data_IF_713769888178
#
_entry.id   IF_713769888178
#
_cell.length_a   1.000
_cell.length_b   1.000
_cell.length_c   1.000
_cell.angle_alpha   90.00
_cell.angle_beta   90.00
_cell.angle_gamma   90.00
#
_symmetry.space_group_name_H-M   'P 1'
#
loop_
_entity.id
_entity.type
_entity.pdbx_description
1 polymer ?
#
# COMPACT_ATOMS: atom_id res chain seq x y z
N UNK A 1 27.52 4.65 10.44
CA UNK A 1 26.15 5.07 11.36
C UNK A 1 24.60 4.39 11.07
N UNK A 2 24.40 3.99 12.70
CA UNK A 2 23.01 3.56 12.41
C UNK A 2 23.04 1.95 12.21
N UNK A 3 23.37 1.16 12.46
CA UNK A 3 23.99 -0.22 11.85
C UNK A 3 22.11 -0.98 12.53
N UNK A 4 22.37 -0.95 13.87
CA UNK A 4 21.01 -1.59 14.36
C UNK A 4 20.00 -1.21 14.16
N UNK A 5 19.89 -0.22 13.92
CA UNK A 5 18.55 0.50 13.15
C UNK A 5 18.03 0.26 11.85
N UNK A 6 19.03 -0.15 11.50
CA UNK A 6 19.11 -0.48 9.51
C UNK A 6 18.44 -1.74 9.96
N UNK A 7 19.02 -2.60 10.83
CA UNK A 7 18.93 -3.75 11.00
C UNK A 7 17.19 -4.47 11.39
N UNK A 8 16.66 -3.13 12.30
CA UNK A 8 15.15 -3.44 12.45
C UNK A 8 14.84 -3.31 11.38
N UNK A 9 14.77 -1.87 10.63
CA UNK A 9 13.89 -1.61 9.85
C UNK A 9 14.01 -2.73 8.67
N UNK A 10 15.25 -3.11 8.23
CA UNK A 10 14.92 -4.57 6.75
C UNK A 10 14.18 -5.55 7.73
N UNK A 11 14.57 -5.88 8.95
CA UNK A 11 13.84 -7.00 9.48
C UNK A 11 12.70 -6.43 9.71
N UNK A 12 12.18 -5.54 9.40
CA UNK A 12 10.63 -4.72 9.77
C UNK A 12 9.98 -5.48 10.85
N UNK A 13 10.38 -4.79 12.11
CA UNK A 13 10.20 -5.70 13.21
C UNK A 13 9.02 -4.30 13.51
N UNK A 14 7.79 -5.05 13.82
CA UNK A 14 6.78 -4.48 14.02
C UNK A 14 6.50 -3.33 14.94
N UNK A 15 6.67 -3.32 15.43
CA UNK A 15 6.46 -2.26 16.54
C UNK A 15 7.92 -1.17 16.87
N UNK A 16 9.25 -1.26 16.28
CA UNK A 16 10.23 -0.53 16.29
C UNK A 16 9.61 0.61 15.30
N UNK A 17 10.08 1.76 15.67
CA UNK A 17 9.94 2.91 15.23
C UNK A 17 11.30 3.81 14.79
N UNK A 18 11.98 4.49 13.75
CA UNK A 18 13.06 5.56 13.76
C UNK A 18 12.98 6.13 14.51
N UNK A 19 13.46 7.25 15.36
CA UNK A 19 13.65 8.36 15.96
C UNK A 19 12.89 9.58 15.34
N UNK A 20 11.43 9.84 15.96
CA UNK A 20 10.92 11.22 14.84
C UNK A 20 9.84 10.33 14.16
N UNK A 21 10.06 9.01 13.95
CA UNK A 21 8.83 8.25 12.64
C UNK A 21 8.03 7.28 13.42
N UNK A 22 7.69 6.49 12.30
CA UNK A 22 6.14 5.49 12.65
C UNK A 22 7.01 4.28 12.09
N UNK A 23 6.38 3.19 13.47
CA UNK A 23 6.45 1.94 13.30
C UNK A 23 5.30 0.92 12.43
N UNK A 24 5.78 0.16 11.58
CA UNK A 24 4.56 -0.65 10.78
C UNK A 24 3.25 -1.38 11.85
N UNK A 25 2.97 -1.07 13.01
CA UNK A 25 1.58 -0.83 13.37
C UNK A 25 0.72 0.12 13.31
N UNK A 26 2.18 1.17 13.98
CA UNK A 26 1.34 2.47 14.02
C UNK A 26 1.00 3.09 12.30
N UNK A 27 1.42 3.01 11.79
CA UNK A 27 1.24 3.07 10.23
C UNK A 27 0.30 2.03 9.55
N UNK A 28 0.23 0.79 9.76
CA UNK A 28 -1.22 -0.49 9.30
C UNK A 28 -2.56 0.63 10.05
N UNK A 29 -2.27 0.77 11.22
CA UNK A 29 -3.88 1.21 12.37
C UNK A 29 -4.13 2.61 11.92
N UNK A 30 -3.00 3.59 11.21
CA UNK A 30 -3.41 4.96 10.52
C UNK A 30 -3.95 4.68 9.27
N UNK A 31 -3.70 3.83 8.33
CA UNK A 31 -4.00 3.24 7.21
C UNK A 31 -5.47 2.90 7.19
N UNK A 32 -5.39 1.86 8.09
CA UNK A 32 -6.78 1.30 8.21
C UNK A 32 -7.99 2.11 8.37
N UNK A 33 -7.68 2.65 9.61
CA UNK A 33 -8.88 3.61 10.35
C UNK A 33 -9.29 4.88 8.70
N UNK A 34 -7.88 5.22 7.96
CA UNK A 34 -8.63 6.62 6.94
C UNK A 34 -9.31 5.41 5.75
N UNK A 35 -8.80 4.60 5.57
CA UNK A 35 -9.56 3.72 4.61
C UNK A 35 -11.11 3.26 5.18
N UNK A 36 -11.12 3.16 6.28
CA UNK A 36 -12.84 2.62 6.59
C UNK A 36 -13.65 4.27 6.72
N UNK A 37 -12.70 5.19 7.00
CA UNK A 37 -13.68 6.38 7.46
C UNK A 37 -14.07 7.05 5.59
N UNK A 38 -12.99 7.00 4.85
CA UNK A 38 -13.19 7.22 3.22
C UNK A 38 -14.14 6.49 2.98
N UNK A 39 -13.90 5.07 2.99
CA UNK A 39 -15.04 4.14 2.19
C UNK A 39 -16.46 4.15 2.61
N UNK A 40 -16.63 4.72 3.94
CA UNK A 40 -17.79 4.78 4.63
C UNK A 40 -18.70 6.17 4.09
N UNK A 41 -17.84 6.90 4.03
CA UNK A 41 -18.46 8.01 2.90
C UNK A 41 -18.91 8.02 2.00
N UNK A 42 -18.64 6.99 1.14
CA UNK A 42 -18.86 6.68 -0.14
C UNK A 42 -19.44 5.16 -0.49
N UNK A 43 -20.28 4.87 0.37
CA UNK A 43 -20.85 3.85 0.51
C UNK A 43 -21.79 3.45 -1.15
N UNK A 44 -21.09 2.37 -1.65
CA UNK A 44 -21.48 2.08 -3.15
C UNK A 44 -21.45 2.78 -4.43
N UNK A 45 -20.02 3.55 -3.47
CA UNK A 45 -19.53 4.29 -4.84
C UNK A 45 -18.40 3.96 -5.09
N UNK A 46 -17.60 4.68 -5.90
CA UNK A 46 -16.14 4.33 -6.58
C UNK A 46 -15.12 5.49 -5.88
N UNK A 47 -14.29 5.66 -5.35
CA UNK A 47 -13.32 6.06 -5.17
C UNK A 47 -11.76 5.76 -5.64
N UNK A 48 -10.83 7.14 -5.43
CA UNK A 48 -9.16 7.30 -6.32
C UNK A 48 -8.70 7.54 -4.90
N UNK A 49 -7.63 6.29 -4.59
CA UNK A 49 -6.93 6.56 -3.58
C UNK A 49 -5.31 6.86 -4.50
N UNK A 50 -4.87 7.70 -4.06
CA UNK A 50 -3.44 8.08 -4.50
C UNK A 50 -2.37 8.17 -3.05
N UNK A 51 -1.46 7.09 -3.25
CA UNK A 51 -0.86 6.89 -1.91
C UNK A 51 0.80 6.58 -2.15
N UNK A 52 1.54 6.24 -1.79
CA UNK A 52 2.72 5.55 -1.31
C UNK A 52 3.10 3.51 -1.68
N UNK A 53 4.04 3.24 -1.92
CA UNK A 53 4.45 1.67 -1.46
C UNK A 53 4.11 1.59 -0.51
N UNK A 54 4.58 2.07 0.47
CA UNK A 54 4.58 1.49 2.38
C UNK A 54 2.92 1.55 2.23
N UNK A 55 1.79 2.21 1.52
CA UNK A 55 0.65 2.19 2.08
C UNK A 55 0.15 1.35 1.31
N UNK A 56 0.65 0.78 -0.40
CA UNK A 56 -0.04 -0.09 -0.77
C UNK A 56 0.42 -1.48 -0.33
N UNK A 57 1.22 -1.88 0.57
CA UNK A 57 1.79 -2.84 1.09
C UNK A 57 1.00 -3.25 1.92
N UNK A 58 0.40 -2.31 2.84
CA UNK A 58 -0.81 -2.23 4.03
C UNK A 58 -2.02 -2.84 3.15
N UNK A 59 -2.68 -1.98 2.49
CA UNK A 59 -3.83 -2.45 2.02
C UNK A 59 -3.62 -3.95 1.12
N UNK A 60 -2.48 -4.00 0.46
CA UNK A 60 -2.74 -5.49 -0.05
C UNK A 60 -2.91 -6.46 1.51
N UNK A 61 -2.21 -6.38 2.24
CA UNK A 61 -1.85 -7.51 3.32
C UNK A 61 -3.02 -7.54 4.20
N UNK A 62 -3.54 -6.08 4.51
CA UNK A 62 -5.19 -6.35 4.56
C UNK A 62 -6.26 -6.68 4.16
N UNK A 63 -6.29 -6.68 2.49
CA UNK A 63 -7.36 -7.26 1.97
C UNK A 63 -6.59 -8.64 1.44
N UNK A 64 -5.37 -9.22 2.03
CA UNK A 64 -5.47 -11.23 1.68
C UNK A 64 -5.35 -11.44 2.95
N UNK A 65 -5.61 -10.89 4.24
CA UNK A 65 -5.38 -11.62 5.23
C UNK A 65 -3.85 -11.47 5.64
N UNK A 66 -3.37 -10.85 5.23
CA UNK A 66 -1.39 -11.31 5.33
C UNK A 66 -0.94 -10.51 6.84
N UNK A 67 -0.21 -11.48 7.53
CA UNK A 67 0.65 -11.02 9.01
C UNK A 67 1.68 -9.64 8.58
N UNK A 68 1.69 -8.77 9.04
CA UNK A 68 2.77 -7.86 8.71
C UNK A 68 4.25 -8.24 8.20
N UNK A 69 4.82 -9.20 8.96
CA UNK A 69 5.87 -9.65 8.42
C UNK A 69 5.84 -10.98 7.66
N UNK A 70 4.74 -10.94 6.93
CA UNK A 70 4.67 -12.45 6.20
C UNK A 70 5.61 -11.65 5.05
N UNK A 71 6.49 -12.46 4.42
CA UNK A 71 6.92 -12.20 3.20
C UNK A 71 6.34 -11.03 2.01
N UNK A 72 7.14 -10.28 1.28
CA UNK A 72 6.45 -9.32 0.25
C UNK A 72 6.58 -10.20 -1.12
N UNK A 73 5.43 -10.60 -1.57
CA UNK A 73 5.09 -11.24 -2.57
C UNK A 73 4.53 -10.94 -4.01
N UNK A 74 4.12 -9.72 -3.80
CA UNK A 74 4.10 -8.93 -4.81
C UNK A 74 4.69 -7.70 -5.26
N UNK A 75 4.42 -7.54 -6.34
CA UNK A 75 5.02 -6.14 -6.54
C UNK A 75 4.42 -4.74 -6.79
N UNK A 76 5.06 -4.08 -6.50
CA UNK A 76 5.00 -2.43 -6.11
C UNK A 76 5.17 -1.60 -6.93
N UNK A 77 4.84 -1.69 -7.89
CA UNK A 77 4.87 -0.62 -9.53
C UNK A 77 4.71 0.85 -9.40
N UNK A 78 5.18 1.85 -9.77
CA UNK A 78 5.24 2.87 -9.80
C UNK A 78 3.89 3.14 -10.76
N UNK A 79 3.10 4.30 -10.33
CA UNK A 79 1.80 4.61 -11.47
C UNK A 79 0.72 3.36 -11.01
N UNK A 80 1.18 1.92 -10.25
CA UNK A 80 0.54 1.09 -10.82
C UNK A 80 -0.90 1.16 -10.43
N UNK A 81 -2.02 0.60 -11.15
CA UNK A 81 -3.24 0.79 -10.50
C UNK A 81 -3.93 -0.50 -9.93
N UNK A 82 -4.18 -0.64 -8.28
CA UNK A 82 -5.24 -1.74 -7.76
C UNK A 82 -6.40 -1.25 -7.62
N UNK A 83 -6.79 -2.71 -7.29
CA UNK A 83 -8.61 -2.38 -7.04
C UNK A 83 -8.71 -3.21 -6.18
N UNK A 84 -9.65 -2.86 -5.02
CA UNK A 84 -9.77 -3.40 -4.11
C UNK A 84 -11.15 -2.90 -3.82
N UNK A 85 -11.58 -4.12 -3.33
CA UNK A 85 -13.50 -3.66 -2.65
C UNK A 85 -13.63 -3.65 -1.28
N UNK A 86 -14.14 -2.84 -0.81
CA UNK A 86 -14.16 -2.34 0.56
C UNK A 86 -15.68 -2.94 0.99
N UNK A 87 -16.01 -3.57 1.47
CA UNK A 87 -17.57 -3.48 2.41
C UNK A 87 -16.83 -3.14 4.35
N UNK A 88 -18.20 -2.87 4.96
CA UNK A 88 -18.43 -3.00 6.29
C UNK A 88 -17.84 -4.21 7.13
N UNK A 89 -17.35 -4.78 6.57
CA UNK A 89 -16.96 -6.51 7.06
C UNK A 89 -15.69 -6.92 6.58
N UNK A 90 -15.02 -5.68 5.45
CA UNK A 90 -13.75 -6.09 5.04
C UNK A 90 -13.56 -5.74 3.93
N UNK A 91 -11.63 -5.86 3.49
CA UNK A 91 -11.27 -5.54 2.31
C UNK A 91 -11.29 -6.85 1.57
N UNK A 92 -11.46 -6.61 0.54
CA UNK A 92 -10.91 -7.85 -0.54
C UNK A 92 -9.88 -7.44 -1.92
N UNK A 93 -9.17 -7.99 -2.45
CA UNK A 93 -8.30 -7.82 -3.47
C UNK A 93 -9.51 -8.32 -4.72
N UNK A 94 -9.14 -7.11 -5.38
CA UNK A 94 -9.98 -7.68 -7.16
C UNK A 94 -9.32 -7.65 -7.89
N UNK A 95 -8.19 -6.45 -8.25
CA UNK A 95 -7.24 -6.33 -8.66
C UNK A 95 -5.70 -5.76 -8.47
N UNK A 96 -4.39 -6.23 -9.14
CA UNK A 96 -3.30 -5.92 -8.31
C UNK A 96 -2.10 -5.53 -9.94
N UNK A 97 -1.17 -4.27 -8.97
CA UNK A 97 -0.49 -3.87 -10.03
C UNK A 97 -0.46 -3.81 -11.54
N UNK A 98 -1.62 -3.24 -11.93
CA UNK A 98 -2.09 -2.97 -13.30
C UNK A 98 -1.21 -1.71 -14.06
N UNK A 99 -0.19 -1.80 -14.68
CA UNK A 99 0.47 -1.30 -15.85
C UNK A 99 0.44 -0.71 -17.11
N UNK A 100 -0.46 -1.53 -17.60
CA UNK A 100 -0.76 -1.77 -18.90
C UNK A 100 -0.69 -0.49 -19.46
N UNK A 101 -1.54 0.78 -19.13
CA UNK A 101 -1.28 2.00 -19.54
C UNK A 101 -0.32 2.64 -19.67
N UNK A 102 0.88 1.99 -19.02
CA UNK A 102 2.41 2.46 -19.30
C UNK A 102 3.02 2.13 -20.17
N UNK A 103 2.15 0.63 -20.61
CA UNK A 103 3.13 0.16 -21.56
C UNK A 103 2.73 0.61 -23.20
N UNK A 104 1.33 0.78 -23.25
CA UNK A 104 0.62 1.51 -23.68
C UNK A 104 1.37 3.18 -24.48
N UNK A 105 1.82 3.70 -23.73
CA UNK A 105 2.37 5.31 -23.40
C UNK A 105 3.88 5.37 -23.64
N UNK A 106 4.71 4.21 -24.50
CA UNK A 106 5.65 4.73 -25.18
C UNK A 106 5.92 5.31 -26.90
N UNK A 107 4.96 6.83 -26.52
CA UNK A 107 5.02 7.34 -27.58
C UNK A 107 6.21 8.16 -27.24
N UNK A 108 7.87 7.79 -27.59
CA UNK A 108 8.75 8.84 -27.24
C UNK A 108 8.45 10.49 -27.17
N UNK A 109 8.78 11.42 -26.94
CA UNK A 109 8.42 12.43 -26.87
C UNK A 109 10.21 13.03 -27.57
N UNK A 110 10.64 12.16 -28.43
CA UNK A 110 11.61 12.24 -29.61
C UNK A 110 11.78 13.80 -30.81
N UNK A 111 11.86 14.33 -29.77
CA UNK A 111 12.35 15.93 -30.62
C UNK A 111 12.46 15.85 -32.12
N UNK A 112 11.46 16.48 -32.48
CA UNK A 112 12.18 17.54 -33.72
C UNK A 112 13.26 18.19 -33.91
#
# INVERSE_FOLDING_TARGET
>A
LWPEETLRWRQREPGWAPPGGESLLALRERIASTLDALAQQHMGGQIVLVAHGGVMDVLYRLATGQELQAPRTWHLGNAAINRLLWTPEGLTLVGWGDTRHLEEVALDEGST
#
